data_IF_902498558129
#
_entry.id   IF_902498558129
#
_cell.length_a   1.000
_cell.length_b   1.000
_cell.length_c   1.000
_cell.angle_alpha   90.00
_cell.angle_beta   90.00
_cell.angle_gamma   90.00
#
_symmetry.space_group_name_H-M   'P 1'
#
loop_
_entity.id
_entity.type
_entity.pdbx_description
1 polymer ?
#
# COMPACT_ATOMS: atom_id res chain seq x y z
N UNK A 1 -0.67 22.79 -19.14
CA UNK A 1 -1.90 22.87 -18.07
C UNK A 1 -0.81 22.78 -16.63
N UNK A 2 -0.88 23.58 -15.50
CA UNK A 2 -0.05 23.50 -13.89
C UNK A 2 -1.23 22.63 -13.68
N UNK A 3 -0.35 21.51 -12.46
CA UNK A 3 -1.06 20.52 -11.66
C UNK A 3 -1.52 21.49 -10.53
N UNK A 4 -2.88 20.71 -9.89
CA UNK A 4 -3.38 21.53 -8.85
C UNK A 4 -2.41 21.06 -7.80
N UNK A 5 -1.74 21.37 -6.26
CA UNK A 5 -1.51 20.65 -5.14
C UNK A 5 -1.59 19.76 -4.75
N UNK A 6 -2.98 19.77 -4.74
CA UNK A 6 -3.75 18.38 -4.83
C UNK A 6 -3.39 17.15 -5.33
N UNK A 7 -3.17 17.58 -6.91
CA UNK A 7 -2.87 16.66 -7.73
C UNK A 7 -1.59 16.09 -7.72
N UNK A 8 -0.45 17.36 -7.32
CA UNK A 8 0.84 16.85 -7.39
C UNK A 8 1.26 15.96 -6.02
N UNK A 9 0.35 16.07 -4.74
CA UNK A 9 0.49 15.60 -3.42
C UNK A 9 -0.23 14.13 -3.94
N UNK A 10 -1.06 14.02 -4.62
CA UNK A 10 -1.50 12.30 -4.89
C UNK A 10 -0.17 12.01 -5.69
N UNK A 11 0.37 12.17 -6.79
CA UNK A 11 1.31 11.86 -7.33
C UNK A 11 2.71 11.59 -6.08
N UNK A 12 2.93 11.81 -5.39
CA UNK A 12 3.47 12.02 -4.49
C UNK A 12 3.65 10.91 -4.16
N UNK A 13 2.22 10.58 -2.92
CA UNK A 13 1.86 9.63 -2.25
C UNK A 13 2.28 8.02 -2.83
N UNK A 14 1.47 8.27 -4.38
CA UNK A 14 1.79 7.05 -5.35
C UNK A 14 3.15 6.62 -5.48
N UNK A 15 3.54 7.47 -5.54
CA UNK A 15 5.33 7.25 -6.29
C UNK A 15 6.35 6.42 -4.83
N UNK A 16 5.95 7.48 -3.59
CA UNK A 16 6.27 7.07 -2.42
C UNK A 16 6.00 5.26 -1.79
N UNK A 17 4.78 5.12 -2.12
CA UNK A 17 3.93 4.05 -1.76
C UNK A 17 4.68 2.85 -2.88
N UNK A 18 4.66 3.05 -3.63
CA UNK A 18 6.15 2.39 -5.21
C UNK A 18 6.62 2.03 -4.66
N UNK A 19 7.41 3.33 -4.15
CA UNK A 19 8.93 2.70 -3.81
C UNK A 19 9.31 1.69 -2.50
N UNK A 20 8.72 2.70 -1.86
CA UNK A 20 8.72 1.58 -0.41
C UNK A 20 8.25 0.55 -0.18
N UNK A 21 7.16 0.35 -0.37
CA UNK A 21 6.83 -1.49 -0.65
C UNK A 21 7.30 -2.21 -1.74
N UNK A 22 7.51 -1.20 -2.84
CA UNK A 22 8.12 -2.04 -3.85
C UNK A 22 9.74 -2.85 -3.49
N UNK A 23 10.44 -1.55 -2.73
CA UNK A 23 11.82 -2.46 -2.25
C UNK A 23 11.29 -3.58 -0.67
N UNK A 24 10.37 -3.02 0.31
CA UNK A 24 10.10 -4.31 0.95
C UNK A 24 9.50 -5.33 0.22
N UNK A 25 8.90 -5.41 -1.16
CA UNK A 25 8.88 -6.78 -1.83
C UNK A 25 9.75 -7.43 -1.35
N UNK A 26 10.58 -6.58 -2.37
CA UNK A 26 12.22 -7.30 -2.96
C UNK A 26 12.79 -7.53 -1.73
N UNK A 27 12.96 -7.35 -0.21
CA UNK A 27 13.45 -7.64 0.76
C UNK A 27 12.76 -9.17 1.48
N UNK A 28 11.26 -9.00 1.64
CA UNK A 28 11.05 -10.05 2.14
C UNK A 28 11.24 -11.34 1.57
N UNK A 29 11.20 -11.24 -0.24
CA UNK A 29 10.97 -12.35 -0.95
C UNK A 29 12.26 -12.43 -1.49
N UNK A 30 13.15 -11.74 -0.59
CA UNK A 30 14.79 -12.16 -0.71
C UNK A 30 15.55 -13.10 0.83
N UNK A 31 14.58 -13.05 1.89
CA UNK A 31 15.04 -13.67 2.69
C UNK A 31 15.59 -15.24 2.24
N UNK A 32 16.49 -15.13 2.76
CA UNK A 32 17.03 -16.72 2.02
C UNK A 32 16.97 -17.88 3.66
N UNK A 33 16.15 -18.70 3.38
CA UNK A 33 15.22 -19.37 4.51
C UNK A 33 15.59 -20.77 4.44
N UNK A 34 17.02 -21.06 3.52
CA UNK A 34 18.05 -21.70 3.50
C UNK A 34 19.15 -21.71 4.56
N UNK A 35 18.97 -20.35 5.10
CA UNK A 35 20.77 -20.11 6.03
C UNK A 35 20.02 -19.60 7.01
N UNK A 36 18.87 -19.68 7.13
CA UNK A 36 18.49 -18.68 8.80
C UNK A 36 17.47 -19.88 9.53
N UNK A 37 17.18 -19.91 10.51
CA UNK A 37 16.26 -20.42 11.32
C UNK A 37 14.81 -19.50 10.98
N UNK A 38 13.54 -20.55 11.26
CA UNK A 38 12.57 -19.92 11.75
C UNK A 38 12.38 -18.76 12.15
N UNK A 39 12.80 -18.89 13.23
CA UNK A 39 12.52 -17.77 14.41
C UNK A 39 13.27 -16.21 13.68
N UNK A 40 14.67 -16.39 13.51
CA UNK A 40 15.37 -15.60 12.78
C UNK A 40 14.81 -15.14 11.34
N UNK A 41 14.09 -15.99 10.68
CA UNK A 41 13.49 -15.10 9.29
C UNK A 41 12.33 -14.22 9.45
N UNK A 42 11.51 -14.51 11.17
CA UNK A 42 10.32 -14.25 10.95
C UNK A 42 10.86 -12.83 11.69
N UNK A 43 11.84 -12.74 12.67
CA UNK A 43 12.59 -11.54 12.68
C UNK A 43 12.91 -10.79 12.14
N UNK A 44 13.01 -10.99 10.75
CA UNK A 44 14.26 -10.52 9.73
C UNK A 44 12.64 -9.80 9.05
N UNK A 45 11.75 -10.61 8.44
CA UNK A 45 10.01 -10.11 8.04
C UNK A 45 9.83 -8.84 8.56
N UNK A 46 9.89 -9.25 10.13
CA UNK A 46 9.02 -8.09 11.34
C UNK A 46 9.86 -6.46 11.27
N UNK A 47 11.13 -6.79 11.09
CA UNK A 47 12.22 -5.97 11.14
C UNK A 47 11.30 -4.90 9.60
N UNK A 48 11.41 -5.65 8.49
CA UNK A 48 11.60 -5.06 7.33
C UNK A 48 10.25 -4.58 6.87
N UNK A 49 9.09 -4.84 7.62
CA UNK A 49 7.77 -4.87 7.77
C UNK A 49 7.70 -3.42 8.70
N UNK A 50 8.06 -3.16 9.64
CA UNK A 50 8.23 -2.25 10.63
C UNK A 50 9.08 -0.97 9.94
N UNK A 51 10.14 -1.42 9.33
CA UNK A 51 11.03 -0.39 8.44
C UNK A 51 10.16 0.22 7.43
N UNK A 52 9.40 -0.38 6.74
CA UNK A 52 8.85 0.07 5.32
C UNK A 52 7.50 1.18 6.21
N UNK A 53 6.83 0.68 6.80
CA UNK A 53 5.57 1.53 7.44
C UNK A 53 6.36 2.78 8.31
N UNK A 54 7.49 2.69 9.02
CA UNK A 54 8.24 3.70 9.12
C UNK A 54 8.58 4.78 8.33
N UNK A 55 9.69 4.16 7.32
CA UNK A 55 9.72 4.80 5.81
C UNK A 55 8.45 5.79 5.53
N UNK A 56 7.51 4.75 5.23
CA UNK A 56 6.45 5.42 4.33
C UNK A 56 5.60 7.12 5.37
N UNK A 57 5.60 6.47 6.29
CA UNK A 57 4.94 7.94 7.68
C UNK A 57 6.20 8.68 7.59
N UNK A 58 7.62 8.81 7.48
CA UNK A 58 8.35 9.94 7.77
C UNK A 58 8.49 10.36 5.83
N UNK A 59 8.05 10.10 5.25
CA UNK A 59 7.97 10.25 3.68
C UNK A 59 6.86 11.05 3.52
N UNK A 60 5.98 11.06 4.19
CA UNK A 60 4.36 11.53 4.12
C UNK A 60 4.83 12.54 4.59
N UNK A 61 4.68 12.00 5.76
CA UNK A 61 5.09 13.44 6.66
C UNK A 61 5.72 14.39 6.14
N UNK A 62 6.71 14.53 5.30
CA UNK A 62 7.68 15.72 5.32
C UNK A 62 7.35 16.03 3.78
N UNK A 63 6.75 15.15 3.14
CA UNK A 63 6.45 15.69 1.83
C UNK A 63 4.95 16.24 1.52
N UNK A 64 4.18 15.90 2.53
CA UNK A 64 2.94 16.46 2.93
C UNK A 64 3.04 18.00 3.12
N UNK A 65 4.27 17.89 4.54
CA UNK A 65 4.51 19.48 5.36
C UNK A 65 4.91 20.40 3.99
N UNK A 66 5.99 19.96 3.27
CA UNK A 66 6.96 20.57 2.04
C UNK A 66 5.77 21.22 1.06
N UNK A 67 5.02 20.18 1.36
CA UNK A 67 3.57 20.62 -0.23
C UNK A 67 2.95 21.95 0.64
N UNK A 68 2.86 21.75 1.74
CA UNK A 68 1.80 22.71 2.47
C UNK A 68 2.40 24.26 2.64
N UNK A 69 3.59 23.98 2.61
CA UNK A 69 4.60 25.15 3.61
C UNK A 69 4.35 25.92 1.96
N UNK A 70 4.71 25.38 0.55
CA UNK A 70 4.53 25.63 -0.26
C UNK A 70 3.52 26.55 -1.22
N UNK A 71 1.99 25.88 -0.40
CA UNK A 71 0.91 26.12 -1.30
C UNK A 71 0.53 27.61 -0.64
N UNK A 72 -0.07 28.00 -1.52
CA UNK A 72 -1.63 29.06 -0.48
C UNK A 72 -2.76 28.26 0.47
N UNK A 73 -3.11 29.03 1.71
CA UNK A 73 -4.39 28.65 1.78
C UNK A 73 -5.62 27.66 1.36
N UNK A 74 -5.50 28.50 0.44
CA UNK A 74 -7.12 28.18 -0.35
C UNK A 74 -6.62 26.84 -1.13
N UNK A 75 -5.11 26.69 -1.77
CA UNK A 75 -4.73 25.55 -2.50
C UNK A 75 -4.86 24.12 -1.31
N UNK A 76 -4.42 24.23 -0.43
CA UNK A 76 -4.07 23.21 0.58
C UNK A 76 -5.53 23.02 0.93
N UNK A 77 -6.29 24.05 1.34
CA UNK A 77 -7.90 23.40 1.94
C UNK A 77 -8.80 22.65 0.43
N UNK A 78 -8.04 23.14 -0.58
CA UNK A 78 -8.41 22.57 -2.00
C UNK A 78 -10.22 22.96 -1.75
N UNK A 79 -10.86 22.63 -3.19
CA UNK A 79 -12.36 23.02 -3.35
C UNK A 79 -13.20 21.90 -2.97
N UNK A 80 -14.58 22.11 -3.28
CA UNK A 80 -15.62 20.92 -3.14
C UNK A 80 -15.28 20.00 -4.16
N UNK A 81 -14.48 20.08 -5.53
CA UNK A 81 -14.24 19.02 -6.41
C UNK A 81 -13.25 18.26 -5.96
N UNK A 82 -12.11 18.84 -5.14
CA UNK A 82 -11.14 17.97 -4.71
C UNK A 82 -11.59 16.71 -3.41
N UNK A 83 -12.42 17.38 -2.90
CA UNK A 83 -12.91 16.41 -1.54
C UNK A 83 -13.96 15.55 -2.76
N UNK A 84 -14.48 15.74 -3.65
CA UNK A 84 -15.41 14.65 -4.31
C UNK A 84 -14.65 13.69 -4.96
N UNK A 85 -13.71 13.84 -5.59
CA UNK A 85 -12.48 13.33 -6.58
C UNK A 85 -12.19 12.24 -4.54
N UNK A 86 -11.71 12.61 -3.87
CA UNK A 86 -11.09 12.09 -2.87
C UNK A 86 -11.89 10.71 -2.37
N UNK A 87 -13.19 11.07 -2.07
CA UNK A 87 -14.19 10.43 -1.65
C UNK A 87 -14.77 9.04 -2.92
N UNK A 88 -14.46 9.63 -4.31
CA UNK A 88 -15.11 8.53 -5.09
C UNK A 88 -13.86 7.52 -5.11
N UNK A 89 -12.79 8.53 -5.29
CA UNK A 89 -11.64 7.51 -5.52
C UNK A 89 -11.11 6.60 -4.00
N UNK A 90 -11.45 7.13 -2.86
CA UNK A 90 -11.47 6.18 -1.95
C UNK A 90 -12.49 5.16 -2.03
N UNK A 91 -13.61 4.66 -2.53
CA UNK A 91 -14.63 4.20 -2.36
C UNK A 91 -13.92 3.20 -3.67
N UNK A 92 -13.27 3.59 -4.25
CA UNK A 92 -12.86 2.41 -5.22
C UNK A 92 -11.26 1.39 -4.79
N UNK A 93 -10.53 2.21 -3.94
CA UNK A 93 -9.33 1.48 -3.10
C UNK A 93 -10.20 0.46 -2.14
N UNK A 94 -11.44 1.61 -1.75
CA UNK A 94 -11.84 0.54 -0.26
C UNK A 94 -12.30 -0.74 -1.26
N UNK A 95 -12.95 -0.45 -1.66
CA UNK A 95 -13.77 -2.31 -2.83
C UNK A 95 -12.67 -2.90 -3.02
N UNK A 96 -11.08 -2.71 -3.33
CA UNK A 96 -10.23 -3.31 -3.26
C UNK A 96 -9.81 -4.11 -2.62
N UNK A 97 -9.58 -3.20 -1.46
CA UNK A 97 -9.52 -3.52 0.03
C UNK A 97 -10.49 -4.51 0.43
N UNK A 98 -11.45 -4.44 0.53
CA UNK A 98 -12.92 -5.39 1.05
C UNK A 98 -12.75 -7.09 0.02
N UNK A 99 -12.30 -6.68 -0.94
CA UNK A 99 -12.27 -7.99 -1.77
C UNK A 99 -11.16 -8.75 -1.13
N UNK A 100 -10.06 -8.13 -1.49
CA UNK A 100 -9.04 -8.51 -0.83
C UNK A 100 -8.62 -9.41 0.54
N UNK A 101 -9.83 -8.35 1.65
CA UNK A 101 -9.48 -8.66 2.23
C UNK A 101 -10.21 -10.17 3.09
N UNK A 102 -11.62 -10.48 2.00
CA UNK A 102 -12.14 -11.91 1.81
C UNK A 102 -11.33 -13.11 1.14
N UNK A 103 -10.23 -12.52 0.52
CA UNK A 103 -9.43 -13.56 -0.09
C UNK A 103 -8.61 -13.58 1.33
N UNK A 104 -7.72 -12.90 1.53
CA UNK A 104 -7.13 -13.30 2.69
C UNK A 104 -7.27 -14.19 3.53
N UNK A 105 -8.93 -13.93 4.14
CA UNK A 105 -9.56 -14.79 5.37
C UNK A 105 -9.57 -16.03 4.43
N UNK A 106 -10.05 -16.20 3.16
CA UNK A 106 -10.57 -17.60 2.58
C UNK A 106 -8.95 -18.40 2.48
N UNK A 107 -7.75 -17.95 2.17
CA UNK A 107 -6.24 -18.13 1.97
C UNK A 107 -5.83 -18.53 3.85
N UNK A 108 -6.62 -18.23 5.01
CA UNK A 108 -6.01 -18.32 6.04
C UNK A 108 -6.90 -19.83 6.42
N UNK A 109 -7.95 -19.55 6.13
CA UNK A 109 -9.23 -20.81 6.74
C UNK A 109 -9.47 -21.84 6.03
N UNK A 110 -9.06 -21.33 4.76
CA UNK A 110 -9.75 -22.89 3.37
C UNK A 110 -8.72 -23.79 3.50
N UNK A 111 -7.27 -23.74 3.84
CA UNK A 111 -6.57 -24.80 3.85
C UNK A 111 -6.40 -25.96 4.74
N UNK A 112 -6.93 -24.92 6.10
CA UNK A 112 -7.42 -25.65 7.58
C UNK A 112 -8.37 -26.01 7.73
N UNK A 113 -9.54 -26.15 6.88
CA UNK A 113 -10.44 -26.74 6.82
C UNK A 113 -10.71 -27.97 5.80
N UNK A 114 -9.70 -28.12 4.80
CA UNK A 114 -9.47 -29.30 4.12
C UNK A 114 -8.55 -29.99 3.85
N UNK A 115 -7.45 -29.35 5.22
CA UNK A 115 -6.63 -30.57 5.29
C UNK A 115 -5.20 -30.05 4.55
N UNK A 116 -5.26 -29.43 3.77
CA UNK A 116 -3.89 -29.09 2.48
C UNK A 116 -2.92 -27.92 3.69
N UNK A 117 -3.10 -27.29 4.28
CA UNK A 117 -2.18 -26.71 5.15
C UNK A 117 -0.94 -27.43 5.02
N UNK A 118 -0.26 -28.40 4.98
CA UNK A 118 1.23 -28.57 4.76
C UNK A 118 1.78 -28.74 3.34
N UNK A 119 0.97 -28.59 2.20
CA UNK A 119 1.24 -28.45 1.11
C UNK A 119 1.44 -26.82 0.41
N UNK A 120 0.44 -26.42 1.23
CA UNK A 120 0.48 -24.51 0.62
C UNK A 120 1.93 -24.19 1.74
N UNK A 121 1.82 -24.26 2.86
CA UNK A 121 3.40 -24.11 3.60
C UNK A 121 4.92 -25.00 2.74
N UNK A 122 4.36 -25.94 1.89
CA UNK A 122 5.61 -26.25 1.37
C UNK A 122 6.04 -25.22 0.01
N UNK A 123 4.50 -24.69 -0.52
CA UNK A 123 5.39 -24.01 -1.62
C UNK A 123 5.30 -22.44 -1.40
N UNK A 124 5.17 -22.12 -0.68
CA UNK A 124 4.87 -20.36 -0.43
C UNK A 124 5.54 -20.69 1.47
N UNK A 125 6.89 -21.05 1.49
CA UNK A 125 7.75 -21.24 2.47
C UNK A 125 8.01 -19.90 3.22
N UNK A 126 6.82 -18.73 3.07
CA UNK A 126 7.18 -16.94 3.59
C UNK A 126 6.78 -17.16 5.13
N UNK A 127 7.70 -16.69 5.95
CA UNK A 127 7.26 -16.66 7.37
C UNK A 127 6.45 -15.42 6.92
N UNK A 128 4.73 -15.81 8.14
CA UNK A 128 4.25 -14.92 8.13
C UNK A 128 3.50 -14.62 7.14
N UNK A 129 3.45 -15.35 6.19
CA UNK A 129 3.15 -15.20 4.47
C UNK A 129 1.24 -14.81 4.46
N UNK A 130 0.55 -14.22 5.53
CA UNK A 130 -0.60 -14.17 5.42
C UNK A 130 -0.69 -12.52 5.99
N UNK A 131 0.06 -12.09 6.79
CA UNK A 131 0.82 -10.17 7.08
C UNK A 131 1.34 -10.28 5.53
N UNK A 132 2.19 -10.46 4.91
CA UNK A 132 2.76 -10.00 3.24
C UNK A 132 1.39 -9.77 2.78
N UNK A 133 0.44 -10.88 2.87
CA UNK A 133 -0.46 -10.79 1.24
C UNK A 133 -1.49 -9.81 1.96
N UNK A 134 -1.84 -9.59 3.15
CA UNK A 134 -2.68 -8.64 3.58
C UNK A 134 -2.40 -7.05 3.74
N UNK A 135 -0.75 -6.95 3.09
CA UNK A 135 -0.48 -5.99 3.30
C UNK A 135 -0.55 -5.47 1.91
N UNK A 136 0.30 -6.44 0.87
CA UNK A 136 0.24 -6.75 -0.51
C UNK A 136 -1.49 -5.60 -0.75
N UNK A 137 -2.55 -6.91 -0.58
CA UNK A 137 -3.53 -6.11 -0.70
C UNK A 137 -4.04 -4.03 -0.56
N UNK A 138 -3.33 -4.45 0.88
CA UNK A 138 -3.71 -3.11 1.31
C UNK A 138 -2.77 -1.64 0.32
N UNK A 139 -1.73 -2.09 0.20
CA UNK A 139 -1.30 -1.59 -0.94
C UNK A 139 -1.46 -1.33 -2.96
N UNK A 140 -2.32 -2.67 -2.68
CA UNK A 140 -2.70 -2.43 -3.90
C UNK A 140 -4.30 -1.58 -4.03
N UNK A 141 -4.66 -1.71 -2.88
CA UNK A 141 -5.90 -0.81 -2.71
C UNK A 141 -5.47 0.79 -2.74
N UNK A 142 -4.40 1.14 -1.94
CA UNK A 142 -3.52 2.32 -2.18
C UNK A 142 -3.23 3.23 -3.46
N UNK A 143 -2.60 1.81 -4.16
CA UNK A 143 -2.43 1.99 -5.63
C UNK A 143 -3.70 2.48 -6.42
N UNK A 144 -4.68 1.67 -6.42
CA UNK A 144 -5.85 1.95 -7.31
C UNK A 144 -6.21 3.38 -6.26
N UNK A 145 -6.64 3.52 -5.43
CA UNK A 145 -7.21 4.89 -4.82
C UNK A 145 -6.21 6.14 -5.50
N UNK A 146 -4.92 5.76 -5.34
CA UNK A 146 -4.39 7.60 -5.74
C UNK A 146 -4.23 7.76 -7.32
N UNK A 147 -4.32 6.02 -8.22
CA UNK A 147 -4.26 5.99 -9.82
C UNK A 147 -5.62 6.59 -10.22
N UNK A 148 -6.94 6.33 -9.44
CA UNK A 148 -8.10 6.93 -9.86
C UNK A 148 -8.07 8.23 -9.42
N UNK A 149 -7.75 8.95 -8.32
CA UNK A 149 -7.63 10.57 -8.38
C UNK A 149 -6.80 11.18 -8.96
N UNK A 150 -5.90 10.24 -9.85
CA UNK A 150 -4.95 11.47 -10.97
C UNK A 150 -5.71 11.39 -12.48
N UNK A 151 -6.77 10.33 -12.42
CA UNK A 151 -6.81 9.88 -13.23
C UNK A 151 -8.67 10.73 -13.55
N UNK A 152 -8.58 11.36 -12.40
CA UNK A 152 -10.03 12.18 -12.27
C UNK A 152 -9.57 13.69 -12.31
N UNK A 153 -8.70 13.90 -11.93
CA UNK A 153 -7.88 15.20 -11.97
C UNK A 153 -7.44 15.55 -13.03
N UNK A 154 -7.04 14.54 -14.02
CA UNK A 154 -6.72 14.53 -15.92
C UNK A 154 -7.96 14.90 -16.76
N UNK A 155 -8.81 13.76 -16.13
CA UNK A 155 -10.30 13.82 -16.89
C UNK A 155 -11.12 15.04 -16.93
N UNK A 156 -11.15 15.76 -15.71
CA UNK A 156 -11.72 17.38 -15.83
C UNK A 156 -10.67 18.01 -15.74
N UNK A 157 -9.45 18.32 -16.32
CA UNK A 157 -8.79 19.07 -16.85
C UNK A 157 -8.71 19.33 -18.36
N UNK A 158 -9.70 18.17 -18.88
CA UNK A 158 -10.23 18.91 -20.46
C UNK A 158 -11.56 19.25 -20.55
#
# INVERSE_FOLDING_TARGET
>A
MNMTLKEKSTWLSLIATLVVFGFYTIRVFSIDMSSLSEQEAIDVAMANLSSAILYIIIIEIIFQSLISAAGSKAEVEGDERDRLIALTSNNSGYWVLSIGVIITLGQLLLPHAIGMESLIKAYFPIPLFEVHVLLFVFILSEIVRFTHQIVLYRKDAV
#
